data_IF_426258470916
#
_entry.id   IF_426258470916
#
_cell.length_a   1.000
_cell.length_b   1.000
_cell.length_c   1.000
_cell.angle_alpha   90.00
_cell.angle_beta   90.00
_cell.angle_gamma   90.00
#
_symmetry.space_group_name_H-M   'P 1'
#
loop_
_entity.id
_entity.type
_entity.pdbx_description
1 polymer ?
#
# COMPACT_ATOMS: atom_id res chain seq x y z
N UNK A 1 1.59 -17.09 -5.05
CA UNK A 1 3.04 -17.13 -4.03
C UNK A 1 2.25 -18.54 -3.04
N UNK A 2 3.22 -19.58 -2.85
CA UNK A 2 2.90 -20.25 -1.78
C UNK A 2 3.79 -20.35 -0.53
N UNK A 3 5.24 -19.34 -0.66
CA UNK A 3 5.97 -18.88 0.68
C UNK A 3 6.33 -17.20 0.30
N UNK A 4 6.29 -16.83 1.32
CA UNK A 4 6.76 -15.42 1.44
C UNK A 4 8.08 -15.49 2.61
N UNK A 5 9.04 -14.87 2.47
CA UNK A 5 10.17 -15.04 3.29
C UNK A 5 10.33 -13.60 3.92
N UNK A 6 9.61 -12.93 4.77
CA UNK A 6 9.99 -11.69 5.34
C UNK A 6 10.89 -11.30 6.11
N UNK A 7 11.35 -10.74 6.49
CA UNK A 7 12.71 -10.19 7.48
C UNK A 7 12.11 -9.15 8.46
N UNK A 8 11.88 -10.03 9.84
CA UNK A 8 11.81 -9.57 11.34
C UNK A 8 12.85 -9.05 11.85
N UNK A 9 12.49 -8.06 12.46
CA UNK A 9 13.75 -7.50 13.37
C UNK A 9 13.40 -7.27 14.86
N UNK A 10 14.48 -7.29 15.72
CA UNK A 10 14.24 -7.43 17.04
C UNK A 10 15.41 -5.95 17.53
N UNK A 11 14.78 -5.20 17.72
CA UNK A 11 15.64 -4.25 19.03
C UNK A 11 15.38 -4.30 19.93
N UNK A 12 16.03 -4.96 21.42
CA UNK A 12 16.50 -4.74 22.76
C UNK A 12 16.68 -3.70 23.26
N UNK A 13 16.21 -3.16 24.27
CA UNK A 13 16.58 -2.02 25.16
C UNK A 13 17.54 -2.33 26.64
N UNK A 14 18.31 -1.63 27.23
CA UNK A 14 19.17 -2.09 28.31
C UNK A 14 18.21 -2.65 29.04
N UNK A 15 16.95 -2.10 29.60
CA UNK A 15 16.18 -2.68 30.03
C UNK A 15 15.28 -3.88 30.39
N UNK A 16 15.82 -4.48 29.03
CA UNK A 16 15.15 -6.14 28.72
C UNK A 16 13.65 -5.89 27.60
N UNK A 17 13.52 -4.57 27.75
CA UNK A 17 12.80 -4.74 26.33
C UNK A 17 12.61 -4.81 25.58
N UNK A 18 11.76 -4.86 24.88
CA UNK A 18 12.25 -5.44 23.28
C UNK A 18 11.19 -5.16 22.44
N UNK A 19 11.53 -4.11 20.93
CA UNK A 19 11.13 -4.20 20.15
C UNK A 19 10.68 -4.97 18.76
N UNK A 20 10.04 -4.78 18.08
CA UNK A 20 9.31 -6.01 16.86
C UNK A 20 9.28 -5.15 15.57
N UNK A 21 9.79 -5.43 13.97
CA UNK A 21 9.34 -4.90 13.16
C UNK A 21 9.63 -5.44 12.29
N UNK A 22 8.89 -5.65 11.08
CA UNK A 22 8.93 -6.54 9.91
C UNK A 22 8.63 -5.70 8.42
N UNK A 23 9.52 -6.19 7.68
CA UNK A 23 9.34 -6.05 6.06
C UNK A 23 9.29 -7.62 5.11
N UNK A 24 8.59 -7.27 3.97
CA UNK A 24 8.18 -8.35 3.57
C UNK A 24 9.49 -8.91 2.22
N UNK A 25 9.15 -9.23 1.83
CA UNK A 25 9.88 -9.79 0.39
C UNK A 25 8.71 -9.29 -0.87
N UNK A 26 9.61 -8.20 -1.53
CA UNK A 26 8.83 -7.62 -2.19
C UNK A 26 9.48 -6.84 -3.59
N UNK A 27 10.06 -7.66 -4.02
CA UNK A 27 10.97 -7.44 -5.54
C UNK A 27 10.60 -6.94 -5.99
N UNK A 28 9.56 -6.69 -6.75
CA UNK A 28 8.26 -5.79 -7.84
C UNK A 28 7.86 -4.78 -7.13
N UNK A 29 7.74 -4.36 -6.01
CA UNK A 29 7.79 -3.22 -5.41
C UNK A 29 8.04 -2.43 -4.74
N UNK A 30 9.88 -2.51 -4.33
CA UNK A 30 10.63 -1.84 -3.81
C UNK A 30 11.99 -2.26 -4.29
N UNK A 31 12.11 -3.54 -5.35
CA UNK A 31 13.34 -4.33 -5.54
C UNK A 31 14.31 -4.51 -4.66
N UNK A 32 13.67 -4.71 -3.14
CA UNK A 32 14.38 -5.46 -1.65
C UNK A 32 14.31 -6.76 -1.91
N UNK A 33 15.02 -7.77 -1.51
CA UNK A 33 15.16 -8.93 -1.23
C UNK A 33 15.58 -9.04 0.58
N UNK A 34 14.76 -10.24 0.89
CA UNK A 34 15.29 -10.58 2.03
C UNK A 34 16.63 -10.68 2.57
N UNK A 35 17.37 -11.33 1.38
CA UNK A 35 19.18 -10.88 2.09
C UNK A 35 19.65 -9.81 2.08
N UNK A 36 19.14 -8.64 1.16
CA UNK A 36 19.88 -7.44 0.96
C UNK A 36 19.44 -6.89 1.83
N UNK A 37 17.93 -6.78 2.04
CA UNK A 37 17.61 -6.35 3.82
C UNK A 37 18.43 -6.34 5.21
N UNK A 38 18.66 -7.86 5.35
CA UNK A 38 19.13 -8.30 6.66
C UNK A 38 20.75 -7.34 6.63
N UNK A 39 21.39 -7.86 5.19
CA UNK A 39 22.53 -7.25 4.73
C UNK A 39 22.46 -5.26 5.58
N UNK A 40 21.75 -4.84 4.76
CA UNK A 40 21.36 -3.49 5.19
C UNK A 40 20.95 -3.45 6.74
N UNK A 41 20.01 -4.12 7.37
CA UNK A 41 20.40 -3.87 8.71
C UNK A 41 21.70 -4.22 9.37
N UNK A 42 22.39 -4.77 9.47
CA UNK A 42 23.92 -5.00 9.43
C UNK A 42 24.64 -4.02 9.61
N UNK A 43 24.40 -3.55 8.33
CA UNK A 43 25.03 -2.16 8.35
C UNK A 43 24.73 -1.36 8.86
N UNK A 44 23.52 -0.84 9.37
CA UNK A 44 23.05 0.23 10.02
C UNK A 44 23.19 0.24 11.58
N UNK A 45 23.02 -1.04 12.02
CA UNK A 45 23.27 -1.41 13.17
C UNK A 45 23.87 -0.61 14.29
N UNK A 46 24.78 -0.81 13.78
CA UNK A 46 25.76 0.44 14.72
C UNK A 46 26.17 1.78 14.71
N UNK A 47 24.88 2.10 14.18
CA UNK A 47 24.59 3.30 14.05
C UNK A 47 23.35 3.29 15.39
N UNK A 48 22.55 2.57 15.62
CA UNK A 48 21.52 2.48 16.58
C UNK A 48 21.99 2.07 17.80
N UNK A 49 22.70 1.91 17.78
CA UNK A 49 23.58 1.64 19.27
C UNK A 49 23.37 2.55 19.78
N UNK A 50 22.99 2.22 21.59
CA UNK A 50 23.44 3.43 22.24
C UNK A 50 22.56 4.70 21.88
N UNK A 51 21.25 4.74 20.99
CA UNK A 51 20.51 5.62 20.84
C UNK A 51 19.41 5.70 21.60
N UNK A 52 18.69 6.98 21.78
CA UNK A 52 17.60 6.87 23.04
C UNK A 52 16.30 6.80 21.85
N UNK A 53 15.87 5.73 22.41
CA UNK A 53 14.36 5.40 21.71
C UNK A 53 13.19 6.52 21.83
N UNK A 54 13.41 7.21 22.93
CA UNK A 54 12.75 7.88 22.77
C UNK A 54 12.66 9.64 22.05
N UNK A 55 13.97 9.25 21.60
CA UNK A 55 14.30 10.50 20.37
C UNK A 55 13.77 10.13 18.63
N UNK A 56 12.66 10.18 18.39
CA UNK A 56 12.28 9.24 17.56
C UNK A 56 12.97 10.30 16.35
N UNK A 57 12.25 11.11 16.57
CA UNK A 57 13.32 12.48 15.01
C UNK A 57 14.84 11.83 14.33
N UNK A 58 15.38 11.93 15.80
CA UNK A 58 16.96 11.38 16.05
C UNK A 58 17.06 10.31 15.00
N UNK A 59 16.22 9.46 15.50
CA UNK A 59 15.81 7.95 14.86
C UNK A 59 15.93 8.18 13.16
N UNK A 60 15.03 8.92 12.95
CA UNK A 60 14.23 9.51 11.46
C UNK A 60 16.13 9.25 10.77
N UNK A 61 16.14 10.73 11.49
CA UNK A 61 17.23 11.82 10.74
C UNK A 61 18.34 9.96 10.28
N UNK A 62 18.93 9.21 11.55
CA UNK A 62 19.93 8.31 11.51
C UNK A 62 19.84 7.59 10.09
N UNK A 63 18.07 6.63 9.81
CA UNK A 63 17.82 6.03 8.87
C UNK A 63 17.62 6.85 7.64
N UNK A 64 17.33 7.54 7.51
CA UNK A 64 17.55 9.02 6.67
C UNK A 64 18.86 9.25 5.98
N UNK A 65 19.66 9.16 6.48
CA UNK A 65 20.77 9.67 6.24
C UNK A 65 22.00 8.61 5.44
N UNK A 66 21.47 7.52 6.64
CA UNK A 66 22.77 5.98 6.75
C UNK A 66 23.02 5.34 5.42
N UNK A 67 21.86 5.56 4.74
CA UNK A 67 22.00 4.40 3.13
C UNK A 67 21.21 5.48 2.49
N UNK A 68 21.40 5.16 1.15
CA UNK A 68 20.16 5.49 -0.04
C UNK A 68 19.33 4.34 -0.14
N UNK A 69 17.94 5.24 -0.15
CA UNK A 69 16.94 4.00 -0.34
C UNK A 69 16.57 3.01 0.43
N UNK A 70 16.76 1.62 0.45
CA UNK A 70 16.17 0.51 1.18
C UNK A 70 15.08 0.77 2.47
N UNK A 71 13.84 1.25 1.44
CA UNK A 71 13.25 1.38 1.93
C UNK A 71 12.24 0.23 3.11
N UNK A 72 12.02 -0.48 2.83
CA UNK A 72 11.60 -1.83 3.51
C UNK A 72 12.54 -2.11 4.36
N UNK A 73 14.18 -2.52 4.48
CA UNK A 73 14.77 -2.73 5.34
C UNK A 73 14.29 -1.39 6.57
N UNK A 74 14.61 -0.16 6.19
CA UNK A 74 14.65 1.18 7.16
C UNK A 74 13.23 1.09 7.59
N UNK A 75 12.01 0.68 7.36
CA UNK A 75 10.93 0.33 7.97
C UNK A 75 10.88 -0.31 8.87
N UNK A 76 11.14 -1.69 8.89
CA UNK A 76 11.47 -2.82 9.72
C UNK A 76 11.96 -1.99 10.83
N UNK A 77 13.46 -1.50 10.31
CA UNK A 77 14.19 -0.94 11.71
C UNK A 77 12.82 -0.05 12.72
N UNK A 78 12.66 1.19 11.54
CA UNK A 78 11.60 2.32 12.15
C UNK A 78 10.04 1.72 12.99
N UNK A 79 9.85 0.45 12.57
CA UNK A 79 8.42 -0.14 13.26
C UNK A 79 9.13 -1.09 14.56
N UNK A 80 10.11 -1.19 14.71
CA UNK A 80 10.54 -2.07 16.13
C UNK A 80 11.19 -1.05 17.01
N UNK A 81 11.97 -0.21 16.53
CA UNK A 81 12.24 1.08 17.21
C UNK A 81 10.88 1.93 17.92
N UNK A 82 9.52 2.07 17.16
CA UNK A 82 8.18 2.89 17.84
C UNK A 82 7.91 1.39 18.29
N UNK A 83 7.40 0.51 18.38
CA UNK A 83 7.42 -0.89 19.17
C UNK A 83 7.89 -0.90 20.61
N UNK A 84 9.41 -0.48 20.81
CA UNK A 84 9.76 -0.20 21.37
C UNK A 84 9.78 0.83 22.63
N UNK A 85 9.88 1.79 21.65
CA UNK A 85 8.88 3.55 22.34
C UNK A 85 7.90 3.13 22.66
N UNK A 86 7.15 3.02 22.52
CA UNK A 86 5.67 2.48 23.33
C UNK A 86 5.63 1.76 24.15
N UNK A 87 6.02 0.73 24.26
CA UNK A 87 6.36 0.12 25.55
C UNK A 87 6.73 0.51 26.87
N UNK A 88 8.31 1.18 26.46
CA UNK A 88 8.68 1.82 27.20
C UNK A 88 7.83 3.17 27.95
N UNK A 89 7.43 3.11 26.51
CA UNK A 89 6.01 4.58 27.47
C UNK A 89 5.03 4.16 28.27
N UNK A 90 4.76 3.01 28.07
CA UNK A 90 3.77 2.68 28.36
C UNK A 90 2.51 3.26 27.82
N UNK A 91 2.81 3.53 26.60
CA UNK A 91 1.55 3.94 25.59
C UNK A 91 1.36 3.51 24.39
N UNK A 92 0.38 3.12 23.59
CA UNK A 92 -0.14 2.93 22.73
C UNK A 92 0.59 3.72 21.39
N UNK A 93 0.61 2.63 20.11
CA UNK A 93 1.91 3.77 19.05
C UNK A 93 0.51 4.85 18.16
N UNK A 94 -0.28 4.77 18.42
CA UNK A 94 -1.36 6.02 17.61
C UNK A 94 -1.16 7.28 18.85
N UNK A 95 -0.62 7.57 20.45
CA UNK A 95 -0.73 8.20 21.11
C UNK A 95 0.64 8.82 20.50
N UNK A 96 1.71 8.14 20.50
CA UNK A 96 2.62 8.61 20.09
C UNK A 96 3.02 9.25 18.87
N UNK A 97 2.22 9.03 17.61
CA UNK A 97 1.86 9.53 16.27
C UNK A 97 1.00 10.80 16.46
N UNK A 98 0.68 11.22 17.47
CA UNK A 98 -0.45 12.61 17.79
C UNK A 98 -1.91 12.17 18.04
N UNK A 99 -1.92 11.05 19.18
CA UNK A 99 -3.13 10.60 18.89
C UNK A 99 -4.10 10.09 17.99
N UNK A 100 -5.34 9.36 19.02
CA UNK A 100 -6.22 8.29 17.53
C UNK A 100 -7.30 9.82 17.36
N UNK A 101 -7.70 9.46 16.14
CA UNK A 101 -8.49 10.08 14.96
C UNK A 101 -9.97 9.61 14.54
N UNK A 102 -9.75 8.27 15.19
CA UNK A 102 -11.07 7.49 14.46
C UNK A 102 -10.77 5.99 15.92
N UNK A 103 -11.69 5.73 16.31
CA UNK A 103 -11.86 4.31 16.80
C UNK A 103 -11.85 3.03 15.96
N UNK A 104 -12.59 3.09 14.97
CA UNK A 104 -12.98 2.34 13.77
C UNK A 104 -12.07 2.58 12.67
N UNK A 105 -11.61 1.73 12.04
CA UNK A 105 -11.58 1.92 10.11
C UNK A 105 -12.12 0.64 9.70
N UNK A 106 -13.19 0.88 8.65
CA UNK A 106 -13.42 -0.04 7.30
C UNK A 106 -12.48 -0.52 6.84
N UNK A 107 -12.70 -1.64 6.91
CA UNK A 107 -12.12 -2.79 5.82
C UNK A 107 -12.63 -2.71 4.26
N UNK A 108 -11.81 -2.84 3.49
CA UNK A 108 -11.63 -3.10 2.15
C UNK A 108 -11.47 -4.64 1.89
N UNK A 109 -12.91 -5.45 1.18
CA UNK A 109 -12.68 -6.36 0.64
C UNK A 109 -12.18 -6.42 -1.06
N UNK A 110 -11.10 -7.31 -0.99
CA UNK A 110 -10.33 -7.86 -2.55
C UNK A 110 -11.49 -8.53 -3.12
N UNK A 111 -12.17 -7.97 -4.64
CA UNK A 111 -12.72 -9.01 -5.49
C UNK A 111 -11.56 -9.44 -6.06
N UNK A 112 -10.93 -10.74 -6.34
CA UNK A 112 -9.70 -10.76 -7.39
C UNK A 112 -9.92 -11.72 -8.39
N UNK A 113 -11.30 -11.78 -8.96
CA UNK A 113 -11.55 -12.67 -9.79
C UNK A 113 -11.24 -14.40 -9.54
N UNK A 114 -11.78 -14.93 -10.49
CA UNK A 114 -12.22 -16.34 -10.49
C UNK A 114 -13.53 -16.87 -10.33
N UNK A 115 -14.15 -18.08 -10.40
CA UNK A 115 -15.46 -18.77 -10.65
C UNK A 115 -16.41 -18.12 -9.93
N UNK A 116 -16.52 -18.18 -8.36
CA UNK A 116 -16.77 -17.49 -7.56
C UNK A 116 -16.99 -16.40 -6.95
N UNK A 117 -16.11 -15.18 -7.42
CA UNK A 117 -15.93 -13.62 -7.16
C UNK A 117 -16.85 -13.00 -6.76
N UNK A 118 -17.99 -13.16 -7.34
CA UNK A 118 -19.61 -12.38 -7.13
C UNK A 118 -20.29 -13.43 -6.05
N UNK A 119 -19.79 -14.74 -5.73
CA UNK A 119 -20.83 -15.06 -5.10
C UNK A 119 -19.65 -14.33 -3.82
N UNK A 120 -18.45 -14.77 -3.83
CA UNK A 120 -17.70 -14.21 -2.41
C UNK A 120 -18.19 -12.79 -2.11
N UNK A 121 -18.43 -11.89 -2.93
CA UNK A 121 -18.94 -10.53 -2.93
C UNK A 121 -20.22 -10.72 -2.18
N UNK A 122 -20.93 -11.48 -2.38
CA UNK A 122 -22.30 -11.37 -1.75
C UNK A 122 -22.28 -11.68 -0.49
N UNK A 123 -21.30 -12.76 0.03
CA UNK A 123 -21.20 -12.89 1.10
C UNK A 123 -20.48 -12.06 2.00
N UNK A 124 -19.32 -11.29 1.37
CA UNK A 124 -18.97 -10.04 2.25
C UNK A 124 -19.86 -8.82 2.38
N UNK A 125 -20.77 -8.23 1.62
CA UNK A 125 -21.75 -7.79 2.29
C UNK A 125 -22.21 -8.58 3.56
N UNK A 126 -22.86 -9.07 3.19
CA UNK A 126 -23.97 -9.91 4.58
C UNK A 126 -22.97 -10.12 5.34
N UNK A 127 -21.54 -10.06 5.69
CA UNK A 127 -20.74 -10.29 6.70
C UNK A 127 -20.31 -8.45 7.44
N UNK A 128 -21.06 -7.69 6.41
CA UNK A 128 -21.14 -6.28 6.60
C UNK A 128 -19.41 -5.45 6.21
N UNK A 129 -19.16 -5.87 5.62
CA UNK A 129 -18.63 -5.32 4.45
C UNK A 129 -19.09 -4.11 3.58
N UNK A 130 -18.47 -2.91 3.58
CA UNK A 130 -19.49 -1.67 2.70
C UNK A 130 -18.03 -1.11 1.80
N UNK A 131 -17.14 -1.78 1.41
CA UNK A 131 -15.82 -1.00 0.89
C UNK A 131 -15.55 -1.96 0.23
N UNK A 132 -15.49 -2.58 -1.34
CA UNK A 132 -14.51 -3.36 -2.08
C UNK A 132 -14.12 -2.93 -3.15
N UNK A 133 -12.64 -3.46 -3.77
CA UNK A 133 -11.79 -3.39 -4.56
C UNK A 133 -11.62 -4.60 -5.40
N UNK A 134 -12.15 -4.09 -6.36
CA UNK A 134 -11.93 -5.27 -7.66
C UNK A 134 -10.66 -4.95 -8.52
N UNK A 135 -10.36 -6.24 -8.49
CA UNK A 135 -8.57 -6.71 -9.11
C UNK A 135 -9.11 -6.56 -10.68
N UNK A 136 -8.37 -5.87 -11.54
CA UNK A 136 -8.29 -5.70 -12.99
C UNK A 136 -6.79 -5.62 -13.49
N UNK A 137 -6.32 -5.75 -15.05
CA UNK A 137 -5.34 -5.75 -15.89
C UNK A 137 -4.68 -6.95 -15.67
N UNK A 138 -5.65 -8.34 -15.28
CA UNK A 138 -5.05 -9.56 -15.95
C UNK A 138 -5.48 -10.12 -16.66
N UNK A 139 -6.51 -9.76 -17.26
CA UNK A 139 -7.52 -10.27 -17.75
C UNK A 139 -7.43 -9.16 -19.32
N UNK A 140 -7.88 -9.52 -20.73
CA UNK A 140 -8.58 -9.20 -21.64
C UNK A 140 -9.66 -7.93 -21.03
N UNK A 141 -9.30 -6.48 -21.25
CA UNK A 141 -9.75 -5.12 -21.11
C UNK A 141 -11.46 -5.40 -20.83
N UNK A 142 -12.37 -5.89 -22.27
CA UNK A 142 -13.21 -5.99 -22.37
C UNK A 142 -14.31 -6.78 -20.66
N UNK A 143 -13.29 -7.96 -20.43
CA UNK A 143 -13.92 -8.88 -19.59
C UNK A 143 -13.69 -7.95 -18.11
N UNK A 144 -12.72 -7.45 -18.06
CA UNK A 144 -12.18 -6.25 -16.66
C UNK A 144 -13.67 -5.62 -16.21
N UNK A 145 -13.79 -4.87 -17.73
CA UNK A 145 -15.13 -3.92 -18.03
C UNK A 145 -16.48 -4.58 -17.25
N UNK A 146 -16.57 -5.58 -18.15
CA UNK A 146 -18.04 -6.36 -17.89
C UNK A 146 -18.11 -7.21 -16.27
N UNK A 147 -17.19 -7.47 -15.56
CA UNK A 147 -16.88 -7.82 -14.03
C UNK A 147 -16.58 -5.89 -13.22
N UNK A 148 -16.53 -5.20 -13.88
CA UNK A 148 -16.65 -3.94 -13.03
C UNK A 148 -17.86 -3.30 -12.98
N UNK A 149 -18.67 -3.69 -14.16
CA UNK A 149 -20.16 -3.85 -14.10
C UNK A 149 -21.22 -4.85 -13.31
N UNK A 150 -20.68 -6.23 -13.38
CA UNK A 150 -21.77 -6.96 -12.57
C UNK A 150 -21.09 -6.89 -10.93
N UNK A 151 -19.86 -6.63 -10.50
CA UNK A 151 -19.74 -6.04 -9.28
C UNK A 151 -20.63 -4.91 -9.14
N UNK A 152 -20.64 -3.98 -9.91
CA UNK A 152 -21.50 -2.93 -9.18
C UNK A 152 -23.17 -2.58 -9.43
N UNK A 153 -23.47 -4.14 -10.29
CA UNK A 153 -24.76 -4.22 -10.13
C UNK A 153 -24.83 -4.82 -8.78
N UNK A 154 -24.40 -5.37 -8.42
CA UNK A 154 -24.15 -6.48 -7.10
C UNK A 154 -24.87 -5.13 -6.11
N UNK A 155 -23.36 -4.16 -5.78
CA UNK A 155 -23.52 -3.60 -4.96
C UNK A 155 -24.81 -2.10 -4.97
N UNK A 156 -24.86 -1.97 -6.44
CA UNK A 156 -26.50 -1.12 -6.18
C UNK A 156 -26.44 0.15 -5.52
N UNK A 157 -24.95 0.59 -6.18
CA UNK A 157 -24.63 1.81 -5.20
C UNK A 157 -24.20 2.21 -4.18
N UNK A 158 -25.16 1.30 -3.14
CA UNK A 158 -25.32 1.53 -1.98
C UNK A 158 -23.67 1.24 -0.93
N UNK A 159 -22.97 0.76 -1.88
CA UNK A 159 -21.16 0.02 -1.21
C UNK A 159 -20.09 1.06 -1.98
N UNK A 160 -19.00 1.53 -1.69
CA UNK A 160 -18.17 1.94 -2.09
C UNK A 160 -17.60 0.93 -3.36
N UNK A 161 -16.78 1.23 -4.38
CA UNK A 161 -16.46 0.27 -5.63
C UNK A 161 -14.99 0.96 -5.99
N UNK A 162 -13.52 0.29 -5.96
CA UNK A 162 -12.50 0.99 -6.69
C UNK A 162 -12.08 -0.13 -7.31
N UNK A 163 -11.05 0.38 -8.50
CA UNK A 163 -10.71 -0.60 -9.15
C UNK A 163 -9.05 -0.50 -9.07
N UNK A 164 -8.33 -1.53 -9.07
CA UNK A 164 -7.07 -1.65 -8.95
C UNK A 164 -6.31 -2.30 -9.88
N UNK A 165 -6.02 -1.94 -10.84
CA UNK A 165 -4.85 -2.79 -12.08
C UNK A 165 -3.31 -2.99 -11.63
N UNK A 166 -2.74 -2.52 -10.77
CA UNK A 166 -1.23 -2.73 -10.40
C UNK A 166 -0.29 -3.06 -11.65
N UNK A 167 -0.70 -1.90 -12.12
CA UNK A 167 0.41 -1.83 -13.07
C UNK A 167 -0.01 -2.38 -14.32
N UNK A 168 -1.09 -3.44 -14.32
CA UNK A 168 -1.56 -4.51 -15.14
C UNK A 168 -1.81 -4.26 -16.82
N UNK A 169 -2.34 -3.09 -17.11
CA UNK A 169 -2.31 -2.67 -18.55
C UNK A 169 -1.84 -1.92 -19.04
N UNK A 170 -1.41 -2.21 -20.41
CA UNK A 170 -0.80 -1.34 -21.16
C UNK A 170 -1.47 0.01 -21.52
N UNK A 171 -1.02 1.39 -22.39
CA UNK A 171 -1.41 2.18 -22.63
C UNK A 171 -3.12 2.67 -23.09
N UNK A 172 -3.44 2.07 -24.21
CA UNK A 172 -4.26 2.00 -25.03
C UNK A 172 -6.12 0.71 -23.69
N UNK A 173 -5.47 -0.02 -23.22
CA UNK A 173 -6.18 -0.81 -22.46
C UNK A 173 -6.62 -0.05 -21.00
N UNK A 174 -5.71 0.84 -20.57
CA UNK A 174 -6.01 1.74 -19.43
C UNK A 174 -6.70 2.75 -19.75
N UNK A 175 -6.66 3.39 -21.34
CA UNK A 175 -7.48 4.47 -21.62
C UNK A 175 -8.36 4.05 -22.11
N UNK A 176 -9.28 3.19 -22.57
CA UNK A 176 -10.46 1.80 -22.38
C UNK A 176 -11.05 1.91 -21.63
N UNK A 177 -10.29 1.30 -20.89
CA UNK A 177 -11.04 0.97 -18.90
C UNK A 177 -11.45 2.03 -18.72
N UNK A 178 -10.63 3.29 -18.35
CA UNK A 178 -11.07 4.36 -17.91
C UNK A 178 -12.27 5.24 -18.66
N UNK A 179 -12.70 4.89 -19.68
CA UNK A 179 -13.30 5.52 -20.68
C UNK A 179 -14.85 5.23 -20.77
N UNK A 180 -14.67 3.56 -20.52
CA UNK A 180 -16.32 2.87 -20.32
C UNK A 180 -16.87 1.97 -19.05
N UNK A 181 -16.10 2.44 -18.04
CA UNK A 181 -16.02 2.59 -16.75
C UNK A 181 -17.08 3.86 -15.94
N UNK A 182 -17.26 5.10 -16.73
CA UNK A 182 -17.34 6.22 -16.14
C UNK A 182 -18.89 6.36 -15.74
N UNK A 183 -19.48 5.47 -16.00
CA UNK A 183 -21.20 5.37 -15.32
C UNK A 183 -21.32 4.14 -14.34
N UNK A 184 -19.95 3.41 -13.98
CA UNK A 184 -20.19 2.19 -12.44
C UNK A 184 -19.61 3.46 -11.46
N UNK A 185 -19.40 4.28 -11.63
CA UNK A 185 -19.85 5.05 -9.91
C UNK A 185 -18.20 4.65 -9.06
N UNK A 186 -17.14 4.03 -9.82
CA UNK A 186 -16.24 4.15 -9.01
C UNK A 186 -15.18 4.56 -8.09
N UNK A 187 -15.07 5.05 -6.55
CA UNK A 187 -14.53 5.76 -6.22
C UNK A 187 -13.00 6.07 -6.84
N UNK A 188 -12.03 4.85 -7.47
CA UNK A 188 -10.97 5.59 -7.44
C UNK A 188 -10.87 4.78 -8.49
N UNK A 189 -9.88 4.74 -9.44
CA UNK A 189 -9.16 3.81 -10.21
C UNK A 189 -7.54 3.79 -10.08
N UNK A 190 -7.47 2.46 -9.55
CA UNK A 190 -5.99 2.87 -9.07
C UNK A 190 -5.07 2.01 -9.72
N UNK A 191 -3.35 2.94 -10.05
CA UNK A 191 -2.42 2.30 -10.76
C UNK A 191 -2.45 1.60 -12.22
N UNK A 192 -3.55 2.22 -12.73
CA UNK A 192 -3.49 1.71 -14.21
C UNK A 192 -2.31 0.94 -15.00
N UNK A 193 -1.46 1.55 -15.15
CA UNK A 193 -0.15 1.22 -15.96
C UNK A 193 0.71 1.57 -14.71
N UNK A 194 2.37 1.09 -15.20
CA UNK A 194 3.65 1.38 -15.02
C UNK A 194 3.85 2.52 -14.12
N UNK A 195 4.35 2.66 -13.05
CA UNK A 195 4.33 3.65 -11.88
C UNK A 195 5.08 4.56 -12.67
N UNK A 196 5.81 4.18 -13.70
CA UNK A 196 6.65 5.58 -14.58
C UNK A 196 6.33 5.98 -15.55
N UNK A 197 5.18 5.68 -16.06
CA UNK A 197 3.70 6.27 -16.95
C UNK A 197 3.21 7.51 -16.53
N UNK A 198 3.67 8.45 -16.28
CA UNK A 198 2.76 9.43 -15.59
C UNK A 198 2.08 9.79 -16.66
N UNK A 199 2.05 9.84 -17.80
CA UNK A 199 1.41 10.62 -18.93
C UNK A 199 0.43 9.65 -19.43
N UNK A 200 0.55 8.61 -19.27
CA UNK A 200 -0.97 7.63 -19.12
C UNK A 200 -2.05 7.80 -18.21
N UNK A 201 -1.27 7.90 -16.86
CA UNK A 201 -2.35 8.01 -15.79
C UNK A 201 -2.64 9.27 -15.64
N UNK A 202 -2.37 10.82 -16.12
CA UNK A 202 -2.86 11.97 -16.60
C UNK A 202 -3.85 11.60 -17.55
N UNK A 203 -3.56 10.92 -18.69
CA UNK A 203 -4.54 10.87 -20.11
C UNK A 203 -5.81 9.71 -19.16
N UNK A 204 -5.68 9.37 -18.67
CA UNK A 204 -6.64 8.40 -17.91
C UNK A 204 -7.45 9.04 -16.79
N UNK A 205 -6.85 10.11 -15.52
CA UNK A 205 -7.83 10.76 -15.33
C UNK A 205 -8.83 12.14 -15.53
N UNK A 206 -7.90 12.46 -17.31
CA UNK A 206 -8.76 12.98 -17.85
C UNK A 206 -10.34 12.25 -18.85
N UNK A 207 -10.06 11.09 -19.28
CA UNK A 207 -11.10 10.19 -19.48
C UNK A 207 -11.96 9.54 -18.92
N UNK A 208 -11.54 9.51 -17.66
CA UNK A 208 -12.43 8.93 -16.38
C UNK A 208 -13.41 9.70 -15.85
N UNK A 209 -14.14 9.27 -15.37
CA UNK A 209 -15.48 10.34 -14.22
C UNK A 209 -15.02 9.38 -12.98
N UNK A 210 -14.04 9.10 -12.59
CA UNK A 210 -13.14 8.58 -11.09
C UNK A 210 -11.96 9.20 -11.32
N UNK A 211 -11.37 9.31 -9.94
CA UNK A 211 -10.19 10.11 -9.61
C UNK A 211 -9.35 8.85 -10.13
N UNK A 212 -7.81 9.15 -10.34
CA UNK A 212 -7.03 7.93 -10.64
C UNK A 212 -5.91 7.86 -9.25
N UNK A 213 -5.82 7.08 -8.57
CA UNK A 213 -4.82 6.45 -7.64
C UNK A 213 -3.72 6.29 -8.16
N UNK A 214 -2.52 6.69 -7.40
CA UNK A 214 -1.34 5.88 -7.59
C UNK A 214 -0.80 5.38 -6.19
N UNK A 215 -0.59 4.06 -6.59
CA UNK A 215 0.03 3.16 -5.44
C UNK A 215 1.72 3.02 -6.16
N UNK A 216 2.09 2.03 -6.55
CA UNK A 216 3.61 1.52 -6.76
C UNK A 216 4.26 2.58 -7.71
N UNK A 217 3.66 3.62 -8.03
CA UNK A 217 4.00 4.72 -8.46
C UNK A 217 4.79 6.00 -7.54
N UNK A 218 4.37 5.62 -6.01
CA UNK A 218 5.00 6.87 -5.09
C UNK A 218 5.87 6.02 -4.01
N UNK A 219 7.00 6.04 -4.13
CA UNK A 219 7.91 5.92 -2.89
C UNK A 219 8.40 6.88 -1.69
N UNK A 220 8.23 7.80 -2.17
CA UNK A 220 8.69 9.18 -1.31
C UNK A 220 8.04 10.45 -2.11
N UNK A 221 8.32 11.38 -0.97
CA UNK A 221 7.16 12.43 -0.91
C UNK A 221 7.50 13.18 -2.30
N UNK A 222 8.77 13.20 -2.66
CA UNK A 222 9.06 14.15 -4.16
C UNK A 222 8.43 13.34 -5.73
N UNK A 223 7.71 11.90 -5.34
CA UNK A 223 6.96 11.48 -6.61
C UNK A 223 5.42 11.70 -5.98
N UNK A 224 5.04 12.19 -4.66
CA UNK A 224 3.36 12.84 -4.58
C UNK A 224 3.37 14.71 -5.13
N UNK A 225 4.72 15.06 -5.28
CA UNK A 225 4.74 16.58 -5.79
C UNK A 225 4.48 16.38 -7.23
N UNK A 226 5.08 15.40 -7.82
CA UNK A 226 5.71 15.04 -9.26
C UNK A 226 4.21 14.72 -9.99
N UNK A 227 3.35 13.40 -9.72
CA UNK A 227 2.08 12.95 -9.58
C UNK A 227 0.84 14.57 -9.40
N UNK A 228 0.98 15.05 -8.27
CA UNK A 228 0.33 16.52 -8.20
C UNK A 228 0.80 17.34 -8.47
N UNK A 229 1.83 17.52 -9.57
CA UNK A 229 2.04 18.93 -10.29
C UNK A 229 1.65 18.66 -11.56
N UNK A 230 1.40 17.33 -12.43
CA UNK A 230 0.79 16.87 -13.48
C UNK A 230 -0.20 16.67 -13.96
N UNK A 231 -1.45 16.52 -12.89
CA UNK A 231 -2.73 16.82 -12.88
C UNK A 231 -3.19 17.15 -14.21
#
# INVERSE_FOLDING_TARGET
>A
IEHCDNMVVKVSADNGMVGWGEAPYAPFFNGEITRGMIAVVDFMKERLIDVEVKNIDEIKDILAVTIYGNSGAKSAIDMALHDLSGKILNKPLYDILGGSKREKVPMIWLVAGGEDEFKLLKERIDLGFVSFKLKVGTNEVTKDIERAYEAQKILDHNYTLSADANQGFNREDALTFSSKTGDIGLDFFEQPVTGKDIDTMVECNARSYAPIGVDEGIHNIDDIKIHHDRK
#
